data_IF_578431523261
#
_entry.id   IF_578431523261
#
_cell.length_a   1.000
_cell.length_b   1.000
_cell.length_c   1.000
_cell.angle_alpha   90.00
_cell.angle_beta   90.00
_cell.angle_gamma   90.00
#
_symmetry.space_group_name_H-M   'P 1'
#
loop_
_entity.id
_entity.type
_entity.pdbx_description
1 polymer ?
#
# COMPACT_ATOMS: atom_id res chain seq x y z
N UNK A 1 -23.00 -17.88 -1.84
CA UNK A 1 -21.78 -17.13 -1.35
C UNK A 1 -21.67 -15.91 -1.28
N UNK A 2 -21.82 -15.41 0.09
CA UNK A 2 -21.36 -13.93 0.87
C UNK A 2 -20.74 -13.64 0.55
N UNK A 3 -20.71 -12.46 -0.78
CA UNK A 3 -19.90 -11.69 -0.44
C UNK A 3 -19.86 -10.50 0.46
N UNK A 4 -19.11 -10.99 1.69
CA UNK A 4 -19.23 -9.77 3.00
C UNK A 4 -18.97 -8.42 1.67
N UNK A 5 -19.23 -7.27 2.64
CA UNK A 5 -19.42 -5.92 1.76
C UNK A 5 -17.87 -5.38 2.14
N UNK A 6 -17.49 -5.28 1.10
CA UNK A 6 -15.65 -5.29 1.17
C UNK A 6 -16.20 -3.85 2.51
N UNK A 7 -15.32 -4.03 3.49
CA UNK A 7 -15.16 -2.59 4.74
C UNK A 7 -14.77 -1.17 3.91
N UNK A 8 -16.33 -0.70 4.08
CA UNK A 8 -16.57 0.37 3.64
C UNK A 8 -15.12 1.56 4.29
N UNK A 9 -14.10 1.23 4.10
CA UNK A 9 -12.91 1.80 4.20
C UNK A 9 -13.16 3.54 2.97
N UNK A 10 -13.19 5.01 3.54
CA UNK A 10 -13.30 5.79 2.59
C UNK A 10 -12.64 5.12 1.53
N UNK A 11 -12.67 6.20 0.28
CA UNK A 11 -11.97 6.00 -1.12
C UNK A 11 -10.61 6.60 -0.52
N UNK A 12 -9.97 6.25 -0.32
CA UNK A 12 -8.54 6.23 0.08
C UNK A 12 -7.51 6.28 -0.84
N UNK A 13 -7.48 6.30 -2.59
CA UNK A 13 -6.91 5.90 -3.03
C UNK A 13 -5.83 6.63 -2.88
N UNK A 14 -4.36 5.35 -2.92
CA UNK A 14 -3.02 6.18 -2.65
C UNK A 14 -2.89 6.28 -1.40
N UNK A 15 -3.58 5.87 -0.68
CA UNK A 15 -3.45 5.94 1.14
C UNK A 15 -2.11 5.24 1.36
N UNK A 16 -1.04 5.38 1.96
CA UNK A 16 -0.18 4.73 2.52
C UNK A 16 -0.21 4.54 3.90
N UNK A 17 -0.06 3.04 4.21
CA UNK A 17 0.16 2.76 5.72
C UNK A 17 1.36 2.09 5.89
N UNK A 18 2.15 2.09 7.57
CA UNK A 18 3.48 1.55 7.65
C UNK A 18 3.07 0.31 8.68
N UNK A 19 3.78 -0.99 8.57
CA UNK A 19 3.60 -2.14 9.48
C UNK A 19 4.21 -1.53 10.77
N UNK A 20 3.26 -2.73 11.46
CA UNK A 20 3.74 -2.43 13.41
C UNK A 20 5.45 -2.66 12.93
N UNK A 21 6.06 -2.97 12.35
CA UNK A 21 7.68 -3.62 12.65
C UNK A 21 8.33 -1.96 11.60
N UNK A 22 7.87 -1.18 11.09
CA UNK A 22 8.12 -0.55 10.70
C UNK A 22 9.11 -0.61 9.50
N UNK A 23 8.80 -2.12 8.67
CA UNK A 23 9.70 -2.72 7.54
C UNK A 23 8.72 -2.66 6.27
N UNK A 24 7.57 -1.95 6.21
CA UNK A 24 6.60 -2.30 5.14
C UNK A 24 5.80 -1.13 5.03
N UNK A 25 5.63 -0.58 3.61
CA UNK A 25 4.23 0.05 3.48
C UNK A 25 3.61 -0.79 2.68
N UNK A 26 2.50 -0.37 2.64
CA UNK A 26 0.75 -0.82 2.00
C UNK A 26 0.46 0.52 1.42
N UNK A 27 -0.13 0.11 0.15
CA UNK A 27 -0.56 1.25 -0.77
C UNK A 27 -1.91 0.88 -1.02
N UNK A 28 -2.73 1.48 -0.69
CA UNK A 28 -4.20 1.17 -1.41
C UNK A 28 -4.18 1.83 -2.87
N UNK A 29 -4.09 0.54 -3.52
CA UNK A 29 -4.34 0.71 -5.43
C UNK A 29 -4.80 -0.64 -5.72
N UNK A 30 -6.33 -0.29 -5.52
CA UNK A 30 -7.09 -1.39 -5.98
C UNK A 30 -6.53 -1.89 -7.57
N UNK A 31 -6.35 -2.92 -7.71
CA UNK A 31 -6.16 -4.03 -9.15
C UNK A 31 -7.29 -4.54 -9.42
N UNK A 32 -8.85 -4.74 -9.91
CA UNK A 32 -9.38 -5.49 -10.31
C UNK A 32 -9.08 -6.33 -11.21
N UNK A 33 -9.58 -7.25 -10.82
CA UNK A 33 -10.62 -8.37 -9.62
C UNK A 33 -9.97 -8.78 -8.53
N UNK A 34 -8.99 -8.34 -7.70
CA UNK A 34 -7.97 -8.88 -6.86
C UNK A 34 -8.78 -8.75 -5.85
N UNK A 35 -8.81 -9.34 -5.02
CA UNK A 35 -9.31 -9.23 -3.42
C UNK A 35 -8.82 -8.55 -2.51
N UNK A 36 -7.46 -8.61 -2.71
CA UNK A 36 -6.55 -7.81 -1.10
C UNK A 36 -6.04 -6.67 -2.54
N UNK A 37 -6.66 -5.67 -1.76
CA UNK A 37 -6.27 -4.48 -2.66
C UNK A 37 -5.76 -3.36 -2.42
N UNK A 38 -4.29 -3.54 -1.23
CA UNK A 38 -3.08 -3.11 -0.98
C UNK A 38 -2.17 -3.62 -1.25
N UNK A 39 -1.16 -3.23 -2.11
CA UNK A 39 0.29 -3.33 -2.31
C UNK A 39 1.14 -3.00 -1.57
N UNK A 40 1.65 -3.82 -1.19
CA UNK A 40 2.72 -4.02 0.12
C UNK A 40 4.19 -4.25 -0.51
N UNK A 41 4.46 -3.08 -0.22
CA UNK A 41 6.05 -2.98 -0.26
C UNK A 41 7.55 -2.88 0.45
N UNK A 42 8.65 -3.78 0.86
CA UNK A 42 9.58 -3.16 1.77
C UNK A 42 10.55 -2.25 0.85
N UNK A 43 11.94 -2.54 1.80
CA UNK A 43 13.07 -1.59 0.96
C UNK A 43 13.61 -2.49 -0.36
N UNK A 44 13.35 -3.80 -0.42
CA UNK A 44 13.43 -4.36 -1.84
C UNK A 44 13.21 -4.60 -2.72
N UNK A 45 11.26 -4.20 -2.62
CA UNK A 45 10.03 -4.22 -3.63
C UNK A 45 8.91 -4.83 -3.47
N UNK A 46 7.94 -4.92 -4.19
CA UNK A 46 6.78 -5.22 -4.14
C UNK A 46 6.82 -6.79 -3.40
N UNK A 47 6.50 -6.71 -2.22
CA UNK A 47 6.59 -8.46 -1.41
C UNK A 47 4.71 -8.87 -1.72
N UNK A 48 4.14 -8.19 -2.72
CA UNK A 48 2.41 -8.95 -2.98
C UNK A 48 1.66 -8.17 -2.83
N UNK A 49 -0.04 -8.64 -2.15
CA UNK A 49 -1.01 -7.58 -1.48
C UNK A 49 -1.49 -8.31 -0.25
N UNK A 50 -2.07 -7.62 0.55
CA UNK A 50 -2.47 -7.69 1.90
C UNK A 50 -4.01 -7.49 1.91
N UNK A 51 -5.16 -8.17 2.73
CA UNK A 51 -6.43 -7.78 2.67
C UNK A 51 -6.71 -6.31 3.37
N UNK A 52 -7.80 -6.00 3.66
CA UNK A 52 -7.96 -4.52 4.37
C UNK A 52 -8.14 -5.06 5.98
N UNK A 53 -8.09 -6.05 6.27
CA UNK A 53 -8.41 -6.53 7.82
C UNK A 53 -6.48 -6.83 8.12
N UNK A 54 -5.92 -6.97 7.46
CA UNK A 54 -4.13 -6.94 8.02
C UNK A 54 -4.01 -5.16 8.12
N UNK A 55 -4.03 -4.53 6.82
CA UNK A 55 -3.98 -3.32 6.76
C UNK A 55 -4.31 -2.23 7.90
N UNK A 56 -5.50 -2.38 7.81
CA UNK A 56 -6.42 -1.82 8.94
C UNK A 56 -5.86 -1.44 10.45
N UNK A 57 -4.96 -2.11 10.77
CA UNK A 57 -3.81 -2.20 11.97
C UNK A 57 -3.04 -1.35 11.49
N UNK A 58 -2.51 -0.88 10.79
CA UNK A 58 -1.51 0.05 9.97
C UNK A 58 -1.71 1.27 10.15
N UNK A 59 -0.47 2.30 11.05
CA UNK A 59 -0.40 3.66 11.07
C UNK A 59 -0.80 4.35 9.66
N UNK A 60 -1.59 5.00 9.46
CA UNK A 60 -1.72 6.22 8.41
C UNK A 60 -0.54 6.84 8.22
N UNK A 61 0.50 6.80 7.57
CA UNK A 61 1.56 7.63 6.94
C UNK A 61 1.69 8.72 5.63
N UNK A 62 1.05 9.05 5.07
CA UNK A 62 0.55 9.76 4.38
C UNK A 62 -0.20 9.35 2.98
N UNK A 63 -0.16 9.64 1.87
CA UNK A 63 -0.46 9.42 0.55
C UNK A 63 0.54 9.97 -0.70
N UNK A 64 0.16 8.95 -1.53
CA UNK A 64 1.41 8.94 -3.00
C UNK A 64 0.08 9.13 -3.99
N UNK A 65 0.56 10.15 -4.77
CA UNK A 65 0.11 10.83 -6.16
C UNK A 65 -0.36 9.42 -7.31
N UNK A 66 0.59 8.36 -6.97
CA UNK A 66 0.68 7.87 -8.25
C UNK A 66 1.02 5.60 -7.41
N UNK A 67 0.79 4.65 -7.67
CA UNK A 67 1.04 3.48 -7.18
C UNK A 67 2.58 3.34 -7.34
N UNK A 68 3.35 3.27 -6.58
CA UNK A 68 4.55 2.90 -5.77
C UNK A 68 5.37 1.90 -6.98
N UNK A 69 6.46 2.02 -7.97
CA UNK A 69 6.82 0.95 -8.31
C UNK A 69 7.51 0.07 -7.13
N UNK A 70 7.77 -1.26 -7.16
CA UNK A 70 8.66 -1.66 -6.35
C UNK A 70 9.85 -1.04 -5.98
N UNK A 71 11.10 -0.77 -5.16
CA UNK A 71 11.70 -0.05 -5.15
C UNK A 71 12.04 1.29 -5.38
N UNK A 72 10.97 1.97 -4.96
CA UNK A 72 10.96 3.62 -5.37
C UNK A 72 11.01 3.71 -3.24
N UNK A 73 11.67 5.14 -2.48
CA UNK A 73 11.88 5.36 -1.11
C UNK A 73 10.67 6.31 -1.27
N UNK A 74 10.56 5.49 -0.27
CA UNK A 74 8.82 6.88 0.52
C UNK A 74 8.96 7.11 1.54
N UNK A 75 10.35 7.55 1.66
CA UNK A 75 10.62 8.65 3.08
C UNK A 75 11.06 10.21 2.40
N UNK A 76 10.19 10.27 0.43
CA UNK A 76 10.58 10.99 -0.23
C UNK A 76 12.13 11.64 -0.50
N UNK A 77 12.55 10.46 -0.46
CA UNK A 77 14.11 10.33 -0.47
C UNK A 77 14.18 10.13 -2.27
N UNK A 78 13.64 10.51 -3.08
CA UNK A 78 13.82 10.27 -4.74
C UNK A 78 14.86 11.03 -4.90
N UNK A 79 16.22 9.99 -4.61
CA UNK A 79 17.58 10.11 -5.20
C UNK A 79 17.33 10.42 -6.68
N UNK A 80 17.36 11.85 -7.45
CA UNK A 80 17.41 11.39 -8.50
C UNK A 80 18.59 10.81 -9.09
N UNK A 81 18.80 9.99 -9.48
CA UNK A 81 19.72 8.93 -9.87
C UNK A 81 19.63 9.66 -11.68
N UNK A 82 20.28 10.99 -11.86
CA UNK A 82 20.76 11.19 -12.58
C UNK A 82 21.47 10.79 -13.86
N UNK A 83 20.77 10.26 -15.00
CA UNK A 83 22.16 9.45 -16.10
C UNK A 83 21.52 10.39 -17.12
#
# INVERSE_FOLDING_TARGET
MRIEPASALPDLIGSVRLSPSGKSLAVLWPSPPHAARWIVTDQWGSTGYEPDSTVAKWTVVGAVPCSPAAGMALDGSTKVVAS
#
